data_IF_747719479277
#
_entry.id   IF_747719479277
#
_cell.length_a   1.000
_cell.length_b   1.000
_cell.length_c   1.000
_cell.angle_alpha   90.00
_cell.angle_beta   90.00
_cell.angle_gamma   90.00
#
_symmetry.space_group_name_H-M   'P 1'
#
loop_
_entity.id
_entity.type
_entity.pdbx_description
1 polymer ?
#
# COMPACT_ATOMS: atom_id res chain seq x y z
N UNK A 1 -23.29 -1.09 79.92
CA UNK A 1 -24.51 -1.01 79.59
C UNK A 1 -24.89 -0.09 77.92
N UNK A 2 -24.34 0.04 77.65
CA UNK A 2 -24.29 1.34 75.82
C UNK A 2 -23.35 -0.13 75.34
N UNK A 3 -22.72 -1.00 75.62
CA UNK A 3 -22.39 -2.14 74.60
C UNK A 3 -23.90 -2.97 74.69
N UNK A 4 -24.69 -3.19 75.51
CA UNK A 4 -25.48 -4.17 75.87
C UNK A 4 -27.10 -3.48 74.64
N UNK A 5 -26.89 -2.45 74.42
CA UNK A 5 -28.19 -1.67 73.56
C UNK A 5 -27.62 -2.20 72.22
N UNK A 6 -26.14 -1.89 71.74
CA UNK A 6 -26.20 -2.25 70.56
C UNK A 6 -26.22 -3.68 70.13
N UNK A 7 -25.70 -4.43 71.08
CA UNK A 7 -26.08 -6.21 71.11
C UNK A 7 -27.24 -6.33 70.87
N UNK A 8 -28.19 -5.75 71.81
CA UNK A 8 -29.84 -6.26 71.52
C UNK A 8 -30.31 -5.82 70.46
N UNK A 9 -30.26 -5.22 69.72
CA UNK A 9 -30.27 -4.73 68.47
C UNK A 9 -31.49 -3.53 68.52
N UNK A 10 -31.21 -2.86 69.41
CA UNK A 10 -32.06 -1.67 69.68
C UNK A 10 -32.30 -1.27 68.28
N UNK A 11 -31.03 -0.88 67.39
CA UNK A 11 -31.00 -0.09 66.31
C UNK A 11 -30.66 -1.24 65.26
N UNK A 12 -31.27 -1.23 63.83
CA UNK A 12 -30.82 -2.14 62.71
C UNK A 12 -29.45 -1.77 62.53
N UNK A 13 -28.65 -3.16 62.48
CA UNK A 13 -27.13 -2.74 62.56
C UNK A 13 -26.65 -2.07 61.00
N UNK A 14 -27.64 -2.06 60.03
CA UNK A 14 -27.46 -1.30 58.74
C UNK A 14 -27.74 0.22 58.61
N UNK A 15 -28.87 0.68 59.15
CA UNK A 15 -29.20 1.48 59.38
C UNK A 15 -28.38 2.76 60.23
N UNK A 16 -28.34 4.21 60.22
CA UNK A 16 -28.12 5.02 61.37
C UNK A 16 -29.69 5.08 61.64
N UNK A 17 -29.76 5.17 63.18
CA UNK A 17 -30.66 5.61 63.29
C UNK A 17 -31.84 7.07 63.57
N UNK A 18 -33.03 6.88 63.60
CA UNK A 18 -33.75 8.45 62.86
C UNK A 18 -33.17 9.51 64.21
N UNK A 19 -33.31 10.47 63.99
CA UNK A 19 -32.89 11.15 65.48
C UNK A 19 -34.61 10.95 66.20
N UNK A 20 -35.63 10.61 65.50
CA UNK A 20 -37.14 10.36 66.37
C UNK A 20 -36.36 9.25 67.27
N UNK A 21 -36.03 7.93 66.73
CA UNK A 21 -35.59 6.56 67.03
C UNK A 21 -34.59 6.88 68.33
N UNK A 22 -33.22 7.87 67.88
CA UNK A 22 -32.48 8.05 69.01
C UNK A 22 -33.02 8.43 70.42
N UNK A 23 -34.39 9.89 70.19
CA UNK A 23 -34.36 10.53 70.99
C UNK A 23 -35.06 10.00 72.10
N UNK A 24 -35.90 8.68 71.23
CA UNK A 24 -36.48 7.88 72.33
C UNK A 24 -36.06 7.07 73.12
N UNK A 25 -34.94 6.12 72.55
CA UNK A 25 -34.08 5.54 73.40
C UNK A 25 -33.46 5.93 74.48
N UNK A 26 -32.82 7.21 74.05
CA UNK A 26 -32.30 8.36 75.62
C UNK A 26 -33.61 8.39 76.28
N UNK A 27 -34.39 9.11 75.72
CA UNK A 27 -35.81 9.02 76.79
C UNK A 27 -36.16 7.59 77.59
N UNK A 28 -36.34 6.44 77.06
CA UNK A 28 -36.55 5.51 77.68
C UNK A 28 -35.42 4.87 78.39
N UNK A 29 -34.00 5.26 78.52
CA UNK A 29 -33.62 5.05 79.09
C UNK A 29 -33.01 6.34 80.61
N UNK A 30 -33.79 7.29 80.24
CA UNK A 30 -33.46 8.61 81.16
C UNK A 30 -34.54 8.27 82.25
N UNK A 31 -35.96 7.25 81.27
CA UNK A 31 -36.00 7.04 82.66
C UNK A 31 -36.41 6.20 83.35
N UNK A 32 -35.22 5.15 83.25
CA UNK A 32 -34.62 4.07 83.80
C UNK A 32 -33.28 4.13 84.69
N UNK A 33 -32.78 5.67 84.11
CA UNK A 33 -31.85 6.22 84.97
C UNK A 33 -31.31 7.64 85.26
N UNK A 34 -31.62 8.03 86.21
CA UNK A 34 -31.73 9.36 86.02
C UNK A 34 -30.04 10.64 86.06
N UNK A 35 -29.29 9.73 85.20
CA UNK A 35 -27.86 10.04 85.52
C UNK A 35 -27.76 10.68 84.07
N UNK A 36 -27.27 12.19 84.09
CA UNK A 36 -26.49 13.11 83.12
C UNK A 36 -25.55 12.12 82.42
N UNK A 37 -24.14 11.30 83.65
CA UNK A 37 -23.61 11.15 82.42
C UNK A 37 -23.76 9.60 81.66
N UNK A 38 -24.66 9.01 81.64
CA UNK A 38 -25.43 8.10 80.81
C UNK A 38 -25.66 8.54 79.71
N UNK A 39 -26.05 9.79 79.21
CA UNK A 39 -26.65 10.40 78.34
C UNK A 39 -25.86 11.12 77.39
N UNK A 40 -24.53 11.55 78.05
CA UNK A 40 -23.11 11.99 77.56
C UNK A 40 -22.59 10.95 76.75
N UNK A 41 -22.69 9.78 77.41
CA UNK A 41 -21.78 8.53 76.83
C UNK A 41 -22.75 8.01 76.15
N UNK A 42 -24.11 7.90 75.65
CA UNK A 42 -24.74 7.64 74.50
C UNK A 42 -24.43 8.74 73.45
N UNK A 43 -24.52 9.88 73.42
CA UNK A 43 -24.59 10.97 72.46
C UNK A 43 -23.04 11.12 72.15
N UNK A 44 -21.65 10.59 72.55
CA UNK A 44 -20.48 10.54 72.63
C UNK A 44 -20.71 9.06 71.17
N UNK A 45 -21.18 7.75 71.51
CA UNK A 45 -21.10 6.46 70.95
C UNK A 45 -21.55 7.14 69.34
N UNK A 46 -23.03 7.60 69.33
CA UNK A 46 -23.79 7.80 68.36
C UNK A 46 -22.99 8.77 67.28
N UNK A 47 -21.95 10.01 67.78
CA UNK A 47 -21.72 10.44 66.94
C UNK A 47 -20.15 9.51 66.56
N UNK A 48 -19.82 9.10 67.60
CA UNK A 48 -18.33 8.22 66.79
C UNK A 48 -18.75 7.41 65.87
N UNK A 49 -20.15 6.74 65.92
CA UNK A 49 -20.66 6.03 64.70
C UNK A 49 -21.36 6.32 63.48
N UNK A 50 -21.82 7.64 63.68
CA UNK A 50 -22.16 8.35 62.73
C UNK A 50 -21.05 9.01 61.94
N UNK A 51 -19.82 8.99 62.20
CA UNK A 51 -18.50 9.98 61.86
C UNK A 51 -17.50 8.37 61.04
N UNK A 52 -17.79 7.51 61.74
CA UNK A 52 -17.66 6.26 61.25
C UNK A 52 -18.08 6.04 59.86
N UNK A 53 -19.32 5.92 59.63
CA UNK A 53 -20.37 5.97 58.58
C UNK A 53 -20.30 7.26 57.88
N UNK A 54 -20.30 8.28 58.10
CA UNK A 54 -19.95 9.33 56.74
C UNK A 54 -18.43 9.23 56.30
N UNK A 55 -17.35 8.95 56.93
CA UNK A 55 -16.24 8.50 56.76
C UNK A 55 -16.23 7.79 55.31
N UNK A 56 -16.59 6.26 55.74
CA UNK A 56 -16.64 5.35 55.12
C UNK A 56 -17.86 5.70 53.45
N UNK A 57 -18.57 6.67 53.65
CA UNK A 57 -19.67 6.93 52.43
C UNK A 57 -18.37 8.02 51.75
N UNK A 58 -18.01 8.48 52.18
CA UNK A 58 -16.96 9.50 51.59
C UNK A 58 -15.82 9.22 50.71
N UNK A 59 -15.24 7.84 51.48
CA UNK A 59 -14.68 6.74 50.71
C UNK A 59 -15.30 6.18 49.53
N UNK A 60 -16.61 5.46 49.55
CA UNK A 60 -17.03 4.47 48.41
C UNK A 60 -17.16 6.47 47.49
N UNK A 61 -17.62 7.30 47.87
CA UNK A 61 -17.87 8.68 46.54
C UNK A 61 -16.61 8.78 45.95
N UNK A 62 -15.61 9.30 47.03
CA UNK A 62 -14.47 8.92 45.89
C UNK A 62 -13.72 8.07 44.67
N UNK A 63 -14.13 7.12 45.89
CA UNK A 63 -13.54 5.75 44.50
C UNK A 63 -14.25 5.58 43.86
N UNK A 64 -15.79 6.47 43.74
CA UNK A 64 -16.23 5.95 42.16
C UNK A 64 -16.14 7.22 41.12
N UNK A 65 -15.83 8.40 41.94
CA UNK A 65 -15.44 9.41 41.65
C UNK A 65 -14.34 8.94 40.33
N UNK A 66 -13.03 7.99 40.86
CA UNK A 66 -11.95 8.03 40.61
C UNK A 66 -12.25 7.03 39.79
N UNK A 67 -12.94 5.53 39.51
CA UNK A 67 -13.46 4.78 38.55
C UNK A 67 -14.59 5.54 37.43
N UNK A 68 -15.12 6.41 37.85
CA UNK A 68 -15.70 7.92 36.84
C UNK A 68 -14.70 7.97 35.42
N UNK A 69 -13.62 8.97 36.54
CA UNK A 69 -12.90 9.50 35.67
C UNK A 69 -11.96 8.65 35.14
N UNK A 70 -11.23 7.35 35.17
CA UNK A 70 -10.53 6.47 34.87
C UNK A 70 -11.45 5.67 33.56
N UNK A 71 -12.81 5.66 33.46
CA UNK A 71 -13.91 5.66 32.44
C UNK A 71 -13.67 6.36 31.28
N UNK A 72 -13.88 7.69 31.71
CA UNK A 72 -13.78 8.78 30.79
C UNK A 72 -12.58 8.44 30.08
N UNK A 73 -11.49 8.27 30.59
CA UNK A 73 -9.98 8.63 30.48
C UNK A 73 -9.69 7.31 28.81
N UNK A 74 -10.41 6.24 29.74
CA UNK A 74 -10.52 5.26 28.64
C UNK A 74 -11.20 5.18 27.35
N UNK A 75 -12.56 5.70 27.50
CA UNK A 75 -13.49 5.85 26.53
C UNK A 75 -12.58 7.02 25.51
N UNK A 76 -12.22 7.83 25.83
CA UNK A 76 -11.46 9.00 25.26
C UNK A 76 -9.94 8.16 24.43
N UNK A 77 -9.31 7.93 24.74
CA UNK A 77 -8.55 6.72 24.35
C UNK A 77 -8.32 5.59 23.32
N UNK A 78 -10.13 4.96 23.41
CA UNK A 78 -11.01 4.44 22.59
C UNK A 78 -11.09 4.69 21.53
N UNK A 79 -12.23 6.24 21.86
CA UNK A 79 -12.71 7.18 20.51
C UNK A 79 -11.48 7.65 19.24
N UNK A 80 -10.28 8.32 20.15
CA UNK A 80 -9.33 8.20 19.36
C UNK A 80 -8.57 7.33 18.47
N UNK A 81 -8.37 6.04 19.15
CA UNK A 81 -8.16 4.76 18.65
C UNK A 81 -9.26 4.29 17.08
N UNK A 82 -10.64 4.43 17.43
CA UNK A 82 -11.17 4.39 16.70
C UNK A 82 -11.18 4.91 15.30
N UNK A 83 -10.46 6.60 15.19
CA UNK A 83 -10.73 7.20 14.45
C UNK A 83 -9.46 7.33 13.67
N UNK A 84 -8.07 6.68 14.46
CA UNK A 84 -6.91 6.01 13.62
C UNK A 84 -6.93 4.93 12.94
N UNK A 85 -8.09 4.19 13.22
CA UNK A 85 -7.95 2.86 12.70
C UNK A 85 -9.31 3.12 11.40
N UNK A 86 -9.95 4.01 11.48
CA UNK A 86 -10.83 4.41 10.21
C UNK A 86 -9.42 4.84 8.90
N UNK A 87 -9.25 5.91 9.76
CA UNK A 87 -8.24 6.38 8.46
C UNK A 87 -6.86 5.38 8.40
N UNK A 88 -6.67 4.11 8.87
CA UNK A 88 -5.75 3.59 8.33
C UNK A 88 -6.67 2.42 7.24
N UNK A 89 -7.69 1.95 7.89
CA UNK A 89 -8.59 1.07 6.42
C UNK A 89 -8.87 1.88 5.18
N UNK A 90 -9.26 3.13 5.32
CA UNK A 90 -9.14 4.15 4.06
C UNK A 90 -7.64 4.29 3.65
N UNK A 91 -6.62 4.02 4.06
CA UNK A 91 -5.49 4.40 3.36
C UNK A 91 -4.95 2.55 2.86
N UNK A 92 -5.32 1.56 3.56
CA UNK A 92 -4.75 0.40 3.26
C UNK A 92 -5.89 -0.39 2.12
N UNK A 93 -7.46 0.31 1.74
CA UNK A 93 -8.20 0.43 0.87
C UNK A 93 -7.82 1.02 -0.76
N UNK A 94 -7.14 2.31 -0.11
CA UNK A 94 -6.63 2.92 -1.38
C UNK A 94 -5.24 2.59 -1.24
N UNK A 95 -4.43 1.74 -0.77
CA UNK A 95 -3.07 0.60 -1.34
C UNK A 95 -3.71 -0.57 -1.78
N UNK A 96 -4.39 -1.74 -1.94
CA UNK A 96 -5.40 -2.55 -2.49
C UNK A 96 -5.68 -2.35 -3.81
N UNK A 97 -6.21 -0.91 -3.94
CA UNK A 97 -6.41 -0.49 -4.87
C UNK A 97 -5.69 -0.26 -6.19
N UNK A 98 -4.52 0.91 -5.30
CA UNK A 98 -3.27 0.79 -6.30
C UNK A 98 -2.57 -0.22 -6.96
N UNK A 99 -2.29 -1.40 -5.82
CA UNK A 99 -1.85 -2.80 -6.56
C UNK A 99 -2.42 -3.53 -7.60
N UNK A 100 -4.26 -3.25 -7.03
CA UNK A 100 -4.96 -3.66 -8.37
C UNK A 100 -5.26 -3.38 -9.58
N UNK A 101 -4.76 -1.80 -9.58
CA UNK A 101 -4.34 -1.37 -10.90
C UNK A 101 -3.13 -1.52 -11.75
N UNK A 102 -1.61 -1.38 -10.71
CA UNK A 102 -0.72 -1.73 -11.17
C UNK A 102 -0.41 -2.97 -11.78
N UNK A 103 -0.95 -4.38 -10.96
CA UNK A 103 -1.42 -5.48 -11.82
C UNK A 103 -1.96 -5.40 -13.08
N UNK A 104 -3.31 -4.90 -12.79
CA UNK A 104 -4.17 -5.01 -14.23
C UNK A 104 -3.16 -4.30 -14.98
N UNK A 105 -2.36 -3.39 -15.09
CA UNK A 105 -1.41 -2.52 -16.39
C UNK A 105 -0.57 -3.61 -16.39
N UNK A 106 0.02 -4.45 -15.37
CA UNK A 106 1.53 -5.21 -15.52
C UNK A 106 1.05 -6.30 -16.43
N UNK A 107 -0.31 -6.99 -16.90
CA UNK A 107 -1.27 -8.36 -17.12
C UNK A 107 -1.58 -7.60 -18.79
N UNK A 108 -1.85 -6.70 -18.72
CA UNK A 108 -2.55 -5.82 -19.99
C UNK A 108 -0.95 -5.32 -20.92
N UNK A 109 -0.13 -5.15 -20.55
CA UNK A 109 2.01 -4.87 -21.08
C UNK A 109 2.66 -6.64 -21.47
N UNK A 110 1.92 -7.18 -20.38
CA UNK A 110 2.89 -8.58 -20.48
C UNK A 110 2.34 -8.78 -21.98
N UNK A 111 0.49 -8.78 -22.14
CA UNK A 111 -0.13 -9.59 -23.12
C UNK A 111 0.05 -9.14 -24.43
N UNK A 112 0.34 -7.86 -24.09
CA UNK A 112 0.59 -7.31 -25.36
C UNK A 112 2.09 -7.38 -25.95
N UNK A 113 3.08 -7.94 -24.93
CA UNK A 113 4.14 -8.38 -25.47
C UNK A 113 4.57 -9.75 -25.47
N UNK A 114 3.08 -10.12 -25.43
CA UNK A 114 3.39 -12.18 -26.06
C UNK A 114 3.72 -12.15 -27.04
N UNK A 115 4.87 -12.47 -27.72
CA UNK A 115 5.46 -13.22 -28.71
C UNK A 115 6.47 -12.02 -29.22
N UNK A 116 6.61 -10.96 -28.63
CA UNK A 116 8.04 -10.17 -28.88
C UNK A 116 9.34 -10.61 -29.13
N UNK A 117 9.64 -11.41 -28.47
CA UNK A 117 10.75 -12.79 -29.11
C UNK A 117 10.91 -12.60 -30.67
N UNK A 118 9.45 -13.61 -30.98
CA UNK A 118 9.29 -14.21 -32.15
C UNK A 118 9.29 -12.66 -33.22
N UNK A 119 8.64 -11.99 -33.18
CA UNK A 119 9.15 -10.60 -33.99
C UNK A 119 10.71 -9.84 -33.88
N UNK A 120 11.23 -10.40 -33.16
CA UNK A 120 12.55 -9.63 -32.52
C UNK A 120 13.40 -10.74 -33.04
N UNK A 121 12.95 -12.32 -33.18
CA UNK A 121 13.91 -12.90 -34.14
C UNK A 121 13.65 -13.04 -35.66
N UNK A 122 12.67 -12.82 -35.97
CA UNK A 122 11.98 -12.58 -37.38
C UNK A 122 13.12 -11.29 -38.28
N UNK A 123 12.53 -10.32 -37.03
CA UNK A 123 14.00 -8.65 -37.99
C UNK A 123 15.00 -9.04 -37.67
N UNK A 124 15.81 -9.51 -36.68
CA UNK A 124 16.75 -9.60 -36.24
C UNK A 124 17.39 -10.76 -37.67
N UNK A 125 16.83 -11.50 -37.81
CA UNK A 125 17.25 -13.01 -39.12
C UNK A 125 17.35 -11.73 -40.10
N UNK A 126 16.21 -10.84 -40.77
CA UNK A 126 16.24 -10.21 -41.44
C UNK A 126 18.08 -8.97 -41.60
N UNK A 127 17.99 -8.46 -40.44
CA UNK A 127 18.77 -7.50 -40.49
C UNK A 127 20.36 -8.28 -40.38
N UNK A 128 20.52 -9.45 -39.94
CA UNK A 128 21.76 -9.85 -39.73
C UNK A 128 21.96 -10.75 -41.25
N UNK A 129 21.05 -10.77 -42.20
CA UNK A 129 20.89 -11.77 -43.37
C UNK A 129 21.18 -13.16 -42.45
N UNK A 130 20.34 -13.30 -41.76
CA UNK A 130 20.26 -15.15 -41.91
C UNK A 130 21.21 -15.61 -40.85
N UNK A 131 22.63 -14.41 -40.30
CA UNK A 131 23.89 -14.52 -39.10
C UNK A 131 22.72 -14.96 -38.06
N UNK A 132 21.72 -14.76 -37.80
CA UNK A 132 21.18 -14.80 -36.29
C UNK A 132 19.57 -15.00 -36.89
N UNK A 133 19.27 -16.14 -35.95
CA UNK A 133 17.93 -17.13 -36.43
C UNK A 133 16.88 -16.81 -35.24
N UNK A 134 17.50 -16.77 -33.50
CA UNK A 134 16.60 -16.72 -32.70
C UNK A 134 17.28 -15.50 -32.27
N UNK A 135 16.51 -15.08 -31.07
CA UNK A 135 16.55 -13.93 -30.10
C UNK A 135 15.39 -14.53 -28.81
N UNK A 136 16.10 -14.36 -27.70
CA UNK A 136 15.20 -14.57 -26.35
C UNK A 136 15.23 -13.92 -25.16
N UNK A 137 14.59 -13.53 -24.52
CA UNK A 137 14.76 -12.26 -23.37
C UNK A 137 15.16 -13.02 -22.31
N UNK A 138 16.17 -13.03 -21.50
CA UNK A 138 16.28 -13.24 -19.62
C UNK A 138 15.25 -12.69 -18.99
N UNK A 139 15.05 -12.89 -18.09
CA UNK A 139 14.03 -12.40 -16.55
C UNK A 139 14.59 -11.30 -16.36
N UNK A 140 16.00 -10.87 -16.67
CA UNK A 140 16.81 -9.38 -16.69
C UNK A 140 16.60 -8.56 -17.97
N UNK A 141 16.14 -9.01 -18.63
CA UNK A 141 15.85 -8.06 -20.02
C UNK A 141 16.76 -8.33 -20.85
N UNK A 142 17.55 -9.24 -20.40
CA UNK A 142 18.70 -9.33 -21.24
C UNK A 142 18.24 -9.97 -22.74
N UNK A 143 19.27 -9.65 -24.02
CA UNK A 143 18.70 -10.03 -25.11
C UNK A 143 20.16 -11.14 -25.56
N UNK A 144 19.48 -12.65 -25.51
CA UNK A 144 20.32 -13.54 -26.15
C UNK A 144 20.36 -13.84 -27.62
N UNK A 145 21.38 -14.33 -28.50
CA UNK A 145 20.69 -14.59 -29.89
C UNK A 145 21.17 -15.81 -30.18
N UNK A 146 20.65 -16.58 -31.38
CA UNK A 146 21.32 -18.03 -31.55
C UNK A 146 22.48 -17.79 -32.48
N UNK A 147 23.33 -18.20 -32.69
CA UNK A 147 24.55 -18.61 -33.32
C UNK A 147 25.02 -19.61 -33.43
N UNK A 148 25.09 -20.20 -34.83
CA UNK A 148 25.63 -21.70 -34.46
C UNK A 148 25.53 -22.81 -33.57
N UNK A 149 23.70 -22.51 -33.75
CA UNK A 149 23.50 -23.48 -32.46
C UNK A 149 23.15 -23.14 -31.08
N UNK A 150 23.95 -22.50 -31.15
CA UNK A 150 24.30 -21.70 -29.59
C UNK A 150 23.55 -20.37 -28.69
N UNK A 151 23.47 -19.92 -27.96
CA UNK A 151 22.55 -19.06 -27.77
C UNK A 151 23.90 -17.96 -26.39
N UNK A 152 23.83 -16.80 -27.10
CA UNK A 152 25.23 -15.76 -26.40
C UNK A 152 24.59 -14.52 -26.05
N UNK A 153 24.84 -13.76 -25.42
CA UNK A 153 24.46 -12.81 -24.70
C UNK A 153 24.96 -11.62 -25.76
N UNK A 154 24.37 -10.56 -26.47
CA UNK A 154 24.49 -10.07 -27.70
C UNK A 154 25.57 -9.41 -27.13
N UNK A 155 25.67 -8.47 -25.92
CA UNK A 155 26.64 -7.43 -25.19
C UNK A 155 27.86 -8.33 -25.31
N UNK A 156 28.09 -9.48 -25.69
CA UNK A 156 29.62 -10.25 -25.84
C UNK A 156 29.58 -10.79 -27.51
N UNK A 157 28.91 -10.46 -28.31
CA UNK A 157 29.15 -10.39 -29.56
C UNK A 157 29.69 -9.59 -30.38
N UNK A 158 30.15 -8.09 -29.99
CA UNK A 158 30.56 -7.06 -30.27
C UNK A 158 29.23 -6.15 -30.37
N UNK A 159 30.06 -4.50 -30.90
CA UNK A 159 29.32 -3.93 -30.75
C UNK A 159 28.30 -3.59 -32.38
N UNK A 160 28.44 -4.40 -33.40
CA UNK A 160 27.95 -4.36 -34.72
C UNK A 160 26.35 -5.33 -34.39
N UNK A 161 26.51 -6.26 -33.84
CA UNK A 161 25.78 -7.30 -33.27
C UNK A 161 24.84 -6.38 -32.09
N UNK A 162 25.17 -5.65 -31.12
CA UNK A 162 24.66 -5.00 -30.32
C UNK A 162 23.72 -3.89 -30.98
N UNK A 163 23.94 -3.19 -32.42
CA UNK A 163 23.09 -2.06 -32.78
C UNK A 163 22.26 -3.01 -33.57
N UNK A 164 22.02 -4.26 -34.29
CA UNK A 164 21.16 -4.64 -34.95
C UNK A 164 20.61 -5.40 -34.23
N UNK A 165 20.95 -5.41 -33.19
CA UNK A 165 20.10 -6.70 -31.89
C UNK A 165 18.95 -5.05 -31.41
N UNK A 166 19.38 -4.54 -30.99
CA UNK A 166 18.85 -3.05 -30.56
C UNK A 166 18.01 -2.52 -31.54
N UNK A 167 18.23 -2.71 -33.09
CA UNK A 167 17.15 -2.01 -34.17
C UNK A 167 16.34 -3.23 -34.45
N UNK A 168 16.60 -4.43 -34.24
CA UNK A 168 15.31 -5.28 -33.84
C UNK A 168 14.32 -5.17 -32.89
N UNK A 169 15.08 -4.89 -31.57
CA UNK A 169 13.76 -4.34 -30.61
C UNK A 169 13.27 -3.17 -31.08
N UNK A 170 13.85 -2.39 -31.47
CA UNK A 170 12.95 -1.21 -31.26
C UNK A 170 12.21 -1.36 -32.31
N UNK A 171 11.85 -2.00 -34.06
CA UNK A 171 11.33 -2.14 -34.90
C UNK A 171 10.77 -3.05 -34.08
N UNK A 172 10.17 -3.88 -33.41
CA UNK A 172 9.60 -4.94 -32.89
C UNK A 172 8.71 -4.47 -31.64
N UNK A 173 9.13 -3.35 -31.09
CA UNK A 173 8.64 -2.50 -30.09
C UNK A 173 7.06 -1.79 -30.79
N UNK A 174 7.95 -1.03 -32.04
CA UNK A 174 7.07 0.03 -33.05
C UNK A 174 6.33 -0.42 -33.52
N UNK A 175 6.18 -1.87 -33.85
CA UNK A 175 5.28 -2.89 -34.06
C UNK A 175 4.28 -3.70 -33.34
N UNK A 176 4.38 -3.12 -32.14
CA UNK A 176 3.02 -3.81 -31.29
C UNK A 176 2.55 -2.82 -31.15
N UNK A 177 3.35 -1.62 -30.85
CA UNK A 177 2.33 0.28 -30.40
C UNK A 177 2.30 0.65 -31.27
N UNK A 178 1.70 -0.17 -32.60
CA UNK A 178 1.03 0.31 -34.02
C UNK A 178 -0.18 0.74 -33.56
N UNK A 179 -0.85 0.42 -32.67
CA UNK A 179 -2.29 0.79 -32.48
C UNK A 179 -2.22 2.43 -32.19
N UNK A 180 -1.57 2.65 -31.50
CA UNK A 180 -0.90 4.20 -31.10
C UNK A 180 -0.65 5.71 -32.09
N UNK A 181 -0.30 4.84 -33.60
CA UNK A 181 -0.19 5.54 -34.52
C UNK A 181 1.29 6.49 -34.60
N UNK A 182 2.01 5.90 -33.61
CA UNK A 182 3.04 6.74 -33.45
C UNK A 182 4.17 6.78 -34.93
N UNK A 183 4.44 8.41 -35.29
CA UNK A 183 5.63 7.59 -36.13
C UNK A 183 6.86 7.64 -35.73
N UNK A 184 7.56 6.37 -36.72
CA UNK A 184 9.26 6.05 -36.43
C UNK A 184 9.84 6.97 -37.08
N UNK A 185 11.09 7.34 -36.17
CA UNK A 185 12.28 8.08 -36.73
C UNK A 185 13.68 7.37 -36.33
N UNK A 186 14.08 6.88 -37.42
CA UNK A 186 15.54 6.62 -37.52
C UNK A 186 16.28 7.52 -37.47
N UNK A 187 17.29 7.35 -36.99
CA UNK A 187 18.51 8.24 -37.18
C UNK A 187 19.84 7.42 -37.49
N UNK A 188 20.16 7.46 -38.21
CA UNK A 188 21.48 6.88 -39.14
C UNK A 188 21.66 5.20 -38.68
N UNK A 189 20.20 4.62 -39.19
CA UNK A 189 20.64 3.42 -38.44
C UNK A 189 21.26 2.00 -39.32
N UNK A 190 21.35 3.19 -40.79
CA UNK A 190 21.64 2.00 -41.82
C UNK A 190 23.66 2.06 -41.81
N UNK A 191 23.78 3.05 -41.03
CA UNK A 191 25.56 2.64 -40.97
C UNK A 191 26.53 1.62 -40.22
N UNK A 192 24.87 0.56 -39.47
CA UNK A 192 25.31 -0.49 -38.51
C UNK A 192 25.91 -1.42 -39.29
N UNK A 193 25.48 -1.24 -40.71
CA UNK A 193 25.40 -2.55 -41.35
C UNK A 193 26.45 -2.31 -42.56
N UNK A 194 27.21 -3.86 -43.49
CA UNK A 194 27.15 -3.49 -44.64
C UNK A 194 26.94 -3.46 -45.62
N UNK A 195 27.64 -3.05 -46.66
CA UNK A 195 26.19 -3.41 -47.87
C UNK A 195 25.49 -4.15 -48.32
N UNK A 196 26.06 -5.60 -48.01
CA UNK A 196 25.35 -6.73 -48.04
C UNK A 196 23.90 -6.91 -46.93
N UNK A 197 24.24 -5.88 -45.73
CA UNK A 197 23.44 -6.19 -44.82
C UNK A 197 22.32 -4.83 -44.81
N UNK A 198 22.44 -4.07 -45.77
CA UNK A 198 21.99 -2.89 -46.01
C UNK A 198 19.92 -2.95 -46.26
N UNK A 199 20.25 -4.11 -47.84
CA UNK A 199 18.91 -4.63 -47.86
C UNK A 199 17.88 -5.25 -46.72
N UNK A 200 18.66 -6.05 -46.14
CA UNK A 200 18.12 -6.68 -44.93
C UNK A 200 17.41 -5.59 -43.84
N UNK A 201 18.30 -4.60 -43.89
CA UNK A 201 17.66 -3.20 -43.08
C UNK A 201 16.55 -2.70 -43.33
N UNK A 202 16.36 -2.42 -44.71
CA UNK A 202 15.29 -1.69 -45.45
C UNK A 202 14.00 -2.36 -45.51
N UNK A 203 14.45 -3.87 -45.79
CA UNK A 203 13.26 -5.12 -45.39
C UNK A 203 13.00 -5.26 -44.18
N UNK A 204 13.36 -5.00 -43.13
CA UNK A 204 13.10 -4.99 -41.67
C UNK A 204 12.21 -3.84 -41.53
N UNK A 205 13.18 -2.59 -41.74
CA UNK A 205 12.15 -1.06 -41.33
C UNK A 205 10.79 -1.58 -42.16
N UNK A 206 10.88 -1.86 -43.63
CA UNK A 206 9.19 -1.71 -43.91
C UNK A 206 8.37 -2.46 -43.87
N UNK A 207 8.83 -3.79 -43.23
CA UNK A 207 8.23 -4.96 -42.08
C UNK A 207 7.36 -3.93 -41.03
N UNK A 208 7.57 -3.06 -40.60
CA UNK A 208 6.92 -2.53 -39.32
C UNK A 208 6.09 -1.53 -40.00
N UNK A 209 4.83 -1.99 -40.42
CA UNK A 209 3.30 -1.24 -40.74
C UNK A 209 3.06 -0.03 -39.86
N UNK A 210 4.27 1.06 -39.98
CA UNK A 210 3.46 2.24 -39.17
C UNK A 210 3.02 3.18 -40.07
N UNK A 211 2.04 4.17 -39.72
CA UNK A 211 1.42 5.52 -40.39
C UNK A 211 2.78 6.20 -41.20
N UNK A 212 3.67 6.53 -40.12
CA UNK A 212 5.22 7.00 -41.09
C UNK A 212 6.72 6.90 -40.76
N UNK A 213 7.05 6.50 -41.32
CA UNK A 213 8.52 6.52 -41.32
C UNK A 213 9.71 7.26 -41.58
N UNK A 214 10.23 7.99 -40.56
CA UNK A 214 11.32 9.14 -40.86
C UNK A 214 12.75 8.27 -41.00
N UNK A 215 13.29 8.15 -41.46
CA UNK A 215 14.83 7.62 -42.20
C UNK A 215 15.34 9.56 -42.51
N UNK A 216 16.55 9.34 -41.57
CA UNK A 216 17.38 9.92 -41.43
C UNK A 216 19.30 9.55 -42.28
N UNK A 217 19.29 9.42 -43.23
CA UNK A 217 20.58 8.99 -43.64
C UNK A 217 21.67 10.04 -44.56
N UNK A 218 22.92 9.87 -44.68
CA UNK A 218 23.79 10.69 -45.26
C UNK A 218 24.33 9.99 -46.39
N UNK A 219 23.78 8.50 -46.12
CA UNK A 219 24.00 7.45 -47.64
C UNK A 219 23.36 7.95 -48.77
N UNK A 220 23.63 8.38 -50.11
CA UNK A 220 22.73 8.68 -51.12
C UNK A 220 22.38 6.79 -51.39
N UNK A 221 23.30 5.57 -50.91
CA UNK A 221 23.11 4.20 -51.76
C UNK A 221 21.72 3.89 -51.39
N UNK A 222 21.33 4.75 -49.84
CA UNK A 222 19.83 4.13 -49.61
C UNK A 222 18.98 4.59 -50.26
N UNK A 223 18.86 5.70 -50.88
CA UNK A 223 17.55 6.18 -51.54
C UNK A 223 17.38 5.30 -52.76
N UNK A 224 18.66 5.22 -53.72
CA UNK A 224 18.65 4.18 -54.31
C UNK A 224 18.29 2.61 -54.55
N UNK A 225 18.58 2.25 -52.91
CA UNK A 225 18.05 0.70 -52.94
C UNK A 225 16.59 0.81 -52.98
N UNK A 226 16.09 2.01 -51.98
CA UNK A 226 14.57 1.83 -51.26
C UNK A 226 13.61 2.01 -52.54
N UNK A 227 14.42 2.88 -53.59
CA UNK A 227 13.36 2.82 -55.38
C UNK A 227 13.61 1.55 -55.59
N UNK A 228 14.68 0.46 -55.97
CA UNK A 228 14.76 -0.61 -56.53
C UNK A 228 13.35 -1.41 -55.30
N UNK A 229 13.31 -1.05 -55.02
CA UNK A 229 12.19 -2.10 -53.50
C UNK A 229 11.11 -1.54 -53.58
N UNK A 230 11.00 -0.69 -55.05
CA UNK A 230 9.60 -0.17 -55.05
C UNK A 230 8.94 0.18 -53.93
N UNK A 231 9.99 1.18 -52.64
CA UNK A 231 9.43 1.67 -51.13
C UNK A 231 8.69 2.72 -52.08
N UNK A 232 7.43 3.22 -52.14
CA UNK A 232 6.95 4.87 -51.59
C UNK A 232 7.53 5.93 -51.15
N UNK A 233 8.29 6.68 -51.19
CA UNK A 233 9.01 7.28 -50.02
C UNK A 233 9.39 8.83 -50.86
N UNK A 234 9.20 10.01 -49.97
CA UNK A 234 9.43 11.01 -50.44
C UNK A 234 11.28 11.21 -49.96
N UNK A 235 11.97 11.88 -50.57
CA UNK A 235 13.27 12.35 -50.56
C UNK A 235 13.20 13.67 -50.42
N UNK A 236 14.19 13.89 -49.38
CA UNK A 236 14.24 15.42 -49.04
C UNK A 236 15.62 15.86 -48.70
N UNK A 237 16.40 16.69 -49.61
CA UNK A 237 17.29 16.29 -49.41
C UNK A 237 17.51 18.21 -48.51
N UNK A 238 18.51 17.85 -47.18
CA UNK A 238 19.03 18.90 -46.36
C UNK A 238 20.08 19.78 -46.79
#
# INVERSE_FOLDING_TARGET
>A
IIDGLFRKGAFDGDKLPSEEEFQRTIYEMGRATESRTVRVEIDRVFQEEHDKKLDMFKFQEHDAIEKRDAYYELKEKRDAIFVDYDALETEKKAIDKAIETINSISDDLASRFDGIEHNISFLLGLISGGKFTEAKLDDDMHIAVKRDGHFFRAEFLGSDVVKQVYLAVRLAVAKILDDEKMPLLLDDVVSTVDDDGLDGVLKAISYVETEQIILLTSDESVVSRLQNMNCKCNVVAL
#
